data_IF_003174303285
#
_entry.id   IF_003174303285
#
_cell.length_a   1.000
_cell.length_b   1.000
_cell.length_c   1.000
_cell.angle_alpha   90.00
_cell.angle_beta   90.00
_cell.angle_gamma   90.00
#
_symmetry.space_group_name_H-M   'P 1'
#
loop_
_entity.id
_entity.type
_entity.pdbx_description
1 polymer ?
#
# COMPACT_ATOMS: atom_id res chain seq x y z
N UNK A 1 -21.93 52.67 -52.09
CA UNK A 1 -22.37 54.34 -51.77
C UNK A 1 -21.21 54.20 -50.64
N UNK A 2 -20.43 54.48 -50.49
CA UNK A 2 -20.03 54.35 -48.95
C UNK A 2 -20.04 55.46 -48.25
N UNK A 3 -20.35 55.09 -46.74
CA UNK A 3 -20.10 55.72 -46.19
C UNK A 3 -19.48 54.87 -44.06
N UNK A 4 -18.01 55.64 -44.31
CA UNK A 4 -17.15 55.07 -43.37
C UNK A 4 -17.40 56.33 -41.95
N UNK A 5 -17.79 56.01 -40.73
CA UNK A 5 -17.56 56.69 -40.01
C UNK A 5 -16.76 55.88 -38.75
N UNK A 6 -15.21 56.73 -38.47
CA UNK A 6 -14.63 56.09 -37.74
C UNK A 6 -14.76 56.99 -36.36
N UNK A 7 -14.78 56.01 -35.27
CA UNK A 7 -14.83 57.15 -34.17
C UNK A 7 -13.88 56.30 -33.22
N UNK A 8 -12.61 57.69 -33.07
CA UNK A 8 -11.86 57.54 -32.10
C UNK A 8 -12.07 57.77 -30.86
N UNK A 9 -11.81 56.73 -30.05
CA UNK A 9 -12.05 56.54 -28.57
C UNK A 9 -10.48 56.79 -28.15
N UNK A 10 -10.33 58.15 -27.51
CA UNK A 10 -9.17 58.28 -26.15
C UNK A 10 -8.93 57.40 -25.57
N UNK A 11 -7.97 56.62 -25.63
CA UNK A 11 -6.83 55.76 -24.82
C UNK A 11 -6.35 56.49 -23.50
N UNK A 12 -7.53 56.78 -22.41
CA UNK A 12 -6.86 57.01 -21.50
C UNK A 12 -5.65 56.34 -20.55
N UNK A 13 -4.01 56.74 -20.63
CA UNK A 13 -3.41 55.90 -20.39
C UNK A 13 -3.65 55.91 -18.42
N UNK A 14 -4.05 54.78 -17.89
CA UNK A 14 -4.32 54.35 -16.65
C UNK A 14 -2.95 53.35 -16.86
N UNK A 15 -2.21 54.02 -15.34
CA UNK A 15 -0.57 53.10 -15.36
C UNK A 15 -1.82 51.62 -15.06
N UNK A 16 -1.23 50.63 -15.59
CA UNK A 16 -1.46 49.15 -14.94
C UNK A 16 -0.31 49.02 -13.88
N UNK A 17 -0.89 49.08 -12.68
CA UNK A 17 -0.71 48.16 -11.35
C UNK A 17 -0.49 47.01 -11.94
N UNK A 18 0.42 46.42 -12.62
CA UNK A 18 -0.07 44.83 -12.65
C UNK A 18 0.44 44.52 -10.98
N UNK A 19 -0.31 44.16 -10.23
CA UNK A 19 -0.25 43.31 -8.93
C UNK A 19 -0.13 42.17 -9.38
N UNK A 20 1.28 41.71 -10.00
CA UNK A 20 1.95 40.56 -10.05
C UNK A 20 1.90 39.83 -8.27
N UNK A 21 0.67 39.26 -8.08
CA UNK A 21 0.85 38.23 -7.48
C UNK A 21 0.73 37.09 -7.88
N UNK A 22 1.56 36.63 -8.80
CA UNK A 22 1.80 35.53 -9.77
C UNK A 22 2.87 34.97 -9.01
N UNK A 23 3.24 34.63 -8.15
CA UNK A 23 4.19 34.16 -7.46
C UNK A 23 4.12 33.28 -5.98
N UNK A 24 3.20 32.52 -5.63
CA UNK A 24 2.68 32.40 -4.80
C UNK A 24 2.03 30.48 -4.77
N UNK A 25 1.35 30.59 -5.97
CA UNK A 25 1.18 29.46 -6.27
C UNK A 25 1.47 28.35 -6.77
N UNK A 26 2.53 28.63 -8.11
CA UNK A 26 3.47 27.91 -8.89
C UNK A 26 4.77 26.98 -7.88
N UNK A 27 4.62 27.82 -7.25
CA UNK A 27 6.20 26.79 -6.39
C UNK A 27 5.57 26.20 -5.29
N UNK A 28 4.44 26.00 -5.14
CA UNK A 28 3.72 24.74 -3.83
C UNK A 28 3.03 23.96 -4.73
N UNK A 29 2.45 24.03 -6.13
CA UNK A 29 2.50 22.86 -7.19
C UNK A 29 3.33 22.03 -7.69
N UNK A 30 4.37 22.71 -7.95
CA UNK A 30 5.47 21.74 -8.47
C UNK A 30 6.34 21.13 -7.19
N UNK A 31 6.42 21.89 -6.23
CA UNK A 31 6.85 21.15 -4.61
C UNK A 31 5.98 19.58 -4.65
N UNK A 32 4.17 20.08 -4.21
CA UNK A 32 3.54 18.59 -4.25
C UNK A 32 3.57 17.81 -4.80
N UNK A 33 3.67 18.04 -6.62
CA UNK A 33 4.08 17.18 -7.62
C UNK A 33 5.50 16.44 -7.69
N UNK A 34 5.88 16.87 -7.48
CA UNK A 34 7.51 16.28 -6.86
C UNK A 34 7.86 15.88 -5.58
N UNK A 35 7.06 15.96 -4.77
CA UNK A 35 6.75 14.98 -3.61
C UNK A 35 5.70 13.98 -3.57
N UNK A 36 4.85 14.15 -4.45
CA UNK A 36 3.82 13.00 -4.76
C UNK A 36 4.90 11.75 -5.38
N UNK A 37 4.93 12.26 -6.42
CA UNK A 37 6.81 11.34 -7.68
C UNK A 37 7.40 10.82 -6.87
N UNK A 38 7.72 11.32 -5.66
CA UNK A 38 8.86 10.63 -4.92
C UNK A 38 8.43 9.53 -3.85
N UNK A 39 6.67 10.01 -3.09
CA UNK A 39 6.54 8.60 -2.73
C UNK A 39 5.81 7.56 -3.30
N UNK A 40 5.38 7.83 -4.88
CA UNK A 40 5.37 7.13 -5.26
C UNK A 40 6.63 5.80 -5.47
N UNK A 41 7.51 6.60 -6.11
CA UNK A 41 8.61 5.45 -6.38
C UNK A 41 9.36 5.31 -5.38
N UNK A 42 9.14 5.77 -4.20
CA UNK A 42 9.20 4.51 -3.13
C UNK A 42 7.85 3.62 -2.80
N UNK A 43 7.22 3.82 -2.59
CA UNK A 43 6.46 3.01 -2.55
C UNK A 43 6.23 1.81 -3.80
N UNK A 44 6.35 2.03 -4.85
CA UNK A 44 6.73 1.31 -6.14
C UNK A 44 8.19 0.05 -5.65
N UNK A 45 8.83 1.17 -5.23
CA UNK A 45 10.03 0.56 -4.87
C UNK A 45 9.90 -0.64 -3.27
N UNK A 46 9.45 -0.50 -2.27
CA UNK A 46 9.55 -0.82 -1.66
C UNK A 46 8.48 -2.68 -2.11
N UNK A 47 7.24 -2.52 -2.76
CA UNK A 47 6.54 -3.60 -3.24
C UNK A 47 6.71 -4.24 -4.38
N UNK A 48 7.54 -3.42 -4.68
CA UNK A 48 8.71 -4.47 -5.96
C UNK A 48 9.95 -5.34 -5.09
N UNK A 49 9.83 -5.25 -3.86
CA UNK A 49 10.63 -6.08 -2.96
C UNK A 49 10.46 -7.15 -2.50
N UNK A 50 8.40 -7.40 -2.55
CA UNK A 50 7.73 -8.58 -2.51
C UNK A 50 7.69 -9.52 -3.13
N UNK A 51 7.93 -10.59 -3.32
CA UNK A 51 8.06 -11.77 -4.06
C UNK A 51 6.68 -12.59 -3.59
N UNK A 52 5.52 -13.07 -4.12
CA UNK A 52 4.51 -13.19 -4.19
C UNK A 52 4.39 -14.50 -5.10
N UNK A 53 4.08 -16.17 -4.32
CA UNK A 53 4.21 -17.39 -4.25
C UNK A 53 2.01 -17.55 -4.86
N UNK A 54 2.74 -19.00 -4.91
CA UNK A 54 1.08 -19.71 -5.81
C UNK A 54 1.43 -21.11 -6.35
N UNK A 55 0.42 -21.56 -5.74
CA UNK A 55 0.14 -23.34 -6.06
C UNK A 55 0.36 -23.79 -4.42
N UNK A 56 1.45 -24.64 -4.98
CA UNK A 56 1.57 -25.49 -3.47
C UNK A 56 2.87 -25.06 -2.58
N UNK A 57 2.22 -24.50 -1.14
CA UNK A 57 3.36 -23.40 -0.18
C UNK A 57 4.10 -24.66 1.07
N UNK A 58 4.95 -25.08 0.70
CA UNK A 58 5.62 -26.10 2.27
C UNK A 58 5.66 -24.47 3.47
N UNK A 59 4.96 -24.88 4.28
CA UNK A 59 4.87 -24.16 6.11
C UNK A 59 6.13 -24.93 7.24
N UNK A 60 6.70 -24.26 7.71
CA UNK A 60 7.42 -24.29 8.69
C UNK A 60 8.25 -25.86 8.67
N UNK A 61 9.22 -26.02 8.50
CA UNK A 61 10.01 -27.25 7.85
C UNK A 61 9.24 -28.54 7.37
N UNK A 62 8.15 -28.18 6.67
CA UNK A 62 7.08 -29.23 6.06
C UNK A 62 6.22 -29.93 7.23
N UNK A 63 6.23 -28.95 8.19
CA UNK A 63 5.09 -28.95 9.09
C UNK A 63 3.83 -29.41 8.24
N UNK A 64 3.45 -28.02 7.72
CA UNK A 64 2.35 -28.29 7.11
C UNK A 64 1.82 -27.77 5.09
N UNK A 65 1.15 -28.00 4.41
CA UNK A 65 1.33 -27.58 3.32
C UNK A 65 -0.05 -26.54 3.05
N UNK A 66 0.04 -25.64 2.39
CA UNK A 66 -0.95 -24.85 1.76
C UNK A 66 -0.98 -24.79 0.30
N UNK A 67 -2.00 -24.68 -0.46
CA UNK A 67 -2.50 -24.66 -1.25
C UNK A 67 -3.57 -23.59 -1.89
N UNK A 68 -2.57 -22.59 -2.10
CA UNK A 68 -2.77 -21.36 -2.88
C UNK A 68 -4.03 -21.35 -3.72
N UNK A 69 -5.32 -20.91 -2.75
CA UNK A 69 -6.45 -20.61 -3.89
C UNK A 69 -6.50 -19.89 -4.57
N UNK A 70 -7.16 -19.62 -6.12
CA UNK A 70 -7.51 -18.98 -6.96
C UNK A 70 -8.27 -17.83 -6.64
N UNK A 71 -7.06 -16.68 -6.42
CA UNK A 71 -7.56 -15.27 -6.27
C UNK A 71 -6.66 -14.83 -5.29
N UNK A 72 -5.92 -15.07 -4.96
CA UNK A 72 -5.06 -14.96 -4.30
C UNK A 72 -3.38 -15.13 -3.97
N UNK A 73 -2.82 -14.41 -3.51
CA UNK A 73 -1.11 -14.50 -3.66
C UNK A 73 -0.61 -14.77 -2.36
N UNK A 74 0.67 -15.75 -2.00
CA UNK A 74 0.89 -15.96 -1.10
C UNK A 74 2.40 -15.10 -0.75
N UNK A 75 2.70 -14.64 0.46
CA UNK A 75 4.06 -13.75 0.91
C UNK A 75 4.86 -14.45 1.92
N UNK A 76 5.74 -14.59 1.85
CA UNK A 76 6.48 -15.68 2.87
C UNK A 76 6.58 -15.04 4.25
N UNK A 77 6.70 -15.58 5.44
CA UNK A 77 6.29 -15.24 6.87
C UNK A 77 7.61 -14.18 7.23
N UNK A 78 9.02 -13.96 6.53
CA UNK A 78 9.69 -12.83 6.65
C UNK A 78 9.09 -11.82 5.85
N UNK A 79 8.88 -11.77 4.80
CA UNK A 79 8.26 -10.18 3.98
C UNK A 79 6.60 -10.04 4.90
N UNK A 80 5.84 -11.30 5.27
CA UNK A 80 5.31 -10.95 6.15
C UNK A 80 5.09 -10.06 7.74
N UNK A 81 6.22 -10.12 8.14
CA UNK A 81 6.27 -9.44 10.02
C UNK A 81 6.59 -8.20 9.16
N UNK A 82 7.42 -7.78 7.74
CA UNK A 82 7.66 -6.58 8.12
C UNK A 82 6.17 -5.98 7.21
N UNK A 83 5.43 -6.15 6.73
CA UNK A 83 4.10 -5.78 6.49
C UNK A 83 3.45 -5.69 7.72
N UNK A 84 3.42 -6.43 8.50
CA UNK A 84 2.46 -6.46 9.79
C UNK A 84 2.80 -5.23 10.71
N UNK A 85 4.15 -5.23 10.64
CA UNK A 85 5.06 -4.93 12.09
C UNK A 85 5.10 -3.30 11.23
N UNK A 86 6.19 -2.99 10.19
CA UNK A 86 6.81 -2.05 9.68
C UNK A 86 5.72 -0.56 8.97
N UNK A 87 4.52 -1.79 7.66
CA UNK A 87 3.60 -1.25 6.67
C UNK A 87 2.19 -0.72 7.58
N UNK A 88 1.64 -1.85 8.41
CA UNK A 88 0.28 -1.93 9.48
C UNK A 88 0.52 -1.26 10.86
N UNK A 89 1.71 -1.17 11.55
CA UNK A 89 1.98 -1.08 13.10
C UNK A 89 1.33 -1.82 13.99
N UNK A 90 1.03 -3.01 13.33
CA UNK A 90 1.03 -4.15 14.73
C UNK A 90 2.27 -4.23 15.72
N UNK A 91 2.16 -4.74 16.61
CA UNK A 91 3.47 -5.01 17.44
C UNK A 91 4.71 -6.44 16.73
N UNK A 92 5.56 -6.08 17.15
CA UNK A 92 6.35 -7.35 16.57
C UNK A 92 5.73 -8.49 17.09
N UNK A 93 5.79 -9.51 16.76
CA UNK A 93 5.34 -10.62 16.86
C UNK A 93 6.33 -11.95 18.03
N UNK A 94 5.90 -12.27 18.46
CA UNK A 94 7.06 -13.79 19.67
C UNK A 94 7.44 -14.43 19.10
N UNK A 95 8.58 -14.89 19.55
CA UNK A 95 9.09 -15.88 18.77
C UNK A 95 8.77 -17.44 18.37
N UNK A 96 7.39 -17.45 19.01
CA UNK A 96 6.52 -18.43 18.61
C UNK A 96 5.11 -17.98 18.18
N UNK A 97 4.85 -16.92 17.66
CA UNK A 97 3.34 -16.70 16.88
C UNK A 97 4.32 -15.98 15.58
N UNK A 98 5.43 -15.89 15.06
CA UNK A 98 6.00 -15.47 14.09
C UNK A 98 4.72 -16.16 12.75
N UNK A 99 4.49 -14.98 11.89
CA UNK A 99 3.75 -15.41 10.85
C UNK A 99 4.56 -16.50 10.09
N UNK A 100 3.69 -17.47 9.74
CA UNK A 100 4.29 -18.38 8.55
C UNK A 100 4.06 -17.94 7.20
N UNK A 101 3.40 -16.84 7.06
CA UNK A 101 3.17 -16.09 5.52
C UNK A 101 1.65 -15.23 5.27
N UNK A 102 1.21 -14.76 4.80
CA UNK A 102 0.52 -14.24 4.54
C UNK A 102 -0.66 -13.98 2.98
N UNK A 103 -2.15 -14.15 3.17
CA UNK A 103 -2.57 -14.45 2.05
C UNK A 103 -2.97 -13.38 1.57
N UNK A 104 -2.71 -12.39 0.27
CA UNK A 104 -3.19 -11.54 -0.25
C UNK A 104 -4.53 -11.61 -1.33
N UNK A 105 -5.36 -11.12 -1.42
CA UNK A 105 -6.08 -11.01 -2.52
C UNK A 105 -5.25 -10.23 -3.71
N UNK A 106 -5.67 -11.61 -5.19
CA UNK A 106 -4.40 -11.29 -5.94
C UNK A 106 -4.72 -9.44 -6.61
N UNK A 107 -5.60 -8.55 -6.39
CA UNK A 107 -5.79 -7.61 -6.82
C UNK A 107 -5.10 -6.54 -5.79
N UNK A 108 -4.87 -7.09 -4.57
CA UNK A 108 -4.67 -6.23 -3.58
C UNK A 108 -3.03 -6.04 -3.00
N UNK A 109 -2.44 -5.18 -2.61
CA UNK A 109 -1.23 -4.52 -2.54
C UNK A 109 -1.23 -4.68 -0.65
N UNK A 110 -0.19 -4.52 -0.07
CA UNK A 110 -0.37 -3.69 1.73
C UNK A 110 -0.32 -2.48 1.98
N UNK A 111 -0.45 -2.06 0.85
CA UNK A 111 0.04 -0.31 0.98
C UNK A 111 -1.28 0.43 0.25
N UNK A 112 -2.23 -0.68 -0.02
CA UNK A 112 -3.75 -0.20 -0.62
C UNK A 112 -4.90 0.50 0.80
N UNK A 113 -5.22 1.21 0.20
CA UNK A 113 -6.05 2.03 1.24
C UNK A 113 -7.21 1.50 1.87
N UNK A 114 -7.80 0.10 1.48
CA UNK A 114 -8.56 -1.13 1.85
C UNK A 114 -8.08 -2.49 1.66
N UNK A 115 -6.70 -2.91 2.21
CA UNK A 115 -6.23 -3.86 1.47
C UNK A 115 -6.42 -4.89 2.77
N UNK A 116 -6.45 -5.84 2.66
CA UNK A 116 -6.39 -7.09 3.67
C UNK A 116 -5.89 -8.40 3.27
N UNK A 117 -5.21 -8.88 4.62
CA UNK A 117 -4.52 -10.80 4.25
C UNK A 117 -5.55 -11.18 5.31
N UNK A 118 -4.97 -12.82 5.11
CA UNK A 118 -4.96 -13.77 6.00
C UNK A 118 -3.35 -14.28 6.54
N UNK A 119 -3.61 -13.59 7.59
CA UNK A 119 -1.92 -14.10 8.60
C UNK A 119 -2.05 -15.70 8.95
N UNK A 120 -0.93 -16.48 8.31
CA UNK A 120 -1.03 -17.77 8.83
C UNK A 120 0.12 -17.70 9.61
N UNK A 121 -0.13 -18.43 11.40
CA UNK A 121 0.52 -18.56 12.33
C UNK A 121 0.18 -20.03 12.84
N UNK A 122 1.12 -20.31 13.70
CA UNK A 122 1.02 -21.68 14.44
C UNK A 122 1.96 -21.49 15.64
N UNK A 123 0.79 -21.98 16.71
CA UNK A 123 1.33 -22.43 17.90
C UNK A 123 1.62 -24.20 18.75
N UNK A 124 2.31 -24.13 18.90
CA UNK A 124 2.23 -25.66 19.95
C UNK A 124 1.06 -26.31 20.79
N UNK A 125 0.95 -24.98 21.68
CA UNK A 125 -0.12 -24.49 22.03
C UNK A 125 -1.35 -25.15 21.90
N UNK A 126 -2.42 -26.58 22.13
CA UNK A 126 -3.11 -26.79 21.61
C UNK A 126 -3.60 -28.59 21.18
N UNK A 127 -2.51 -28.92 21.51
CA UNK A 127 -2.33 -30.48 20.90
C UNK A 127 -3.32 -31.43 21.94
N UNK A 128 -4.24 -31.28 22.41
CA UNK A 128 -5.09 -32.40 23.47
C UNK A 128 -4.70 -34.16 22.15
N UNK A 129 -3.95 -34.73 23.18
CA UNK A 129 -3.37 -35.91 22.59
C UNK A 129 -5.23 -36.34 22.77
N UNK A 130 -5.62 -37.34 21.83
CA UNK A 130 -6.89 -37.96 21.93
C UNK A 130 -7.46 -38.65 22.90
N UNK A 131 -6.39 -39.31 23.43
CA UNK A 131 -5.85 -40.30 24.87
C UNK A 131 -6.56 -39.40 26.38
N UNK A 132 -5.73 -38.47 26.42
CA UNK A 132 -6.36 -37.57 27.54
C UNK A 132 -8.12 -36.68 27.35
N UNK A 133 -8.77 -36.68 26.02
CA UNK A 133 -9.87 -36.71 26.29
C UNK A 133 -10.75 -37.01 26.62
N UNK A 134 -10.34 -38.26 26.78
CA UNK A 134 -11.52 -39.08 27.15
C UNK A 134 -11.69 -39.19 28.50
N UNK A 135 -10.98 -38.37 29.52
CA UNK A 135 -11.43 -38.65 31.03
C UNK A 135 -11.39 -37.32 31.63
N UNK A 136 -12.13 -37.07 31.09
CA UNK A 136 -13.05 -35.65 32.00
C UNK A 136 -14.76 -36.21 32.19
N UNK A 137 -15.03 -36.09 32.82
CA UNK A 137 -16.19 -36.58 33.59
C UNK A 137 -16.58 -35.47 33.90
#
# INVERSE_FOLDING_TARGET
>A
MNRIITLLLSIGYFPLFSFQDADTVATDTLGYAQAVAMYQAYTDSLLATFQYDRGLIHLKDDLATIQVPSGFKYLDGDNAEKVLTDLWGNPPSDTENQSLGMLFPEYSDPLDDSSYAINITYSEDGYVDDEDAEEID
#
